data_IF_889702420069
#
_entry.id   IF_889702420069
#
_cell.length_a   1.000
_cell.length_b   1.000
_cell.length_c   1.000
_cell.angle_alpha   90.00
_cell.angle_beta   90.00
_cell.angle_gamma   90.00
#
_symmetry.space_group_name_H-M   'P 1'
#
loop_
_entity.id
_entity.type
_entity.pdbx_description
1 polymer ?
#
# COMPACT_ATOMS: atom_id res chain seq x y z
N UNK A 1 -1.94 15.08 3.96
CA UNK A 1 -2.77 13.58 3.34
C UNK A 1 -3.07 14.28 1.46
N UNK A 2 -4.18 15.34 1.48
CA UNK A 2 -4.54 15.45 0.10
C UNK A 2 -3.33 15.88 -0.58
N UNK A 3 -2.29 16.83 -0.68
CA UNK A 3 -1.51 17.12 -1.46
C UNK A 3 -0.47 15.81 -2.00
N UNK A 4 -0.18 14.77 -0.91
CA UNK A 4 0.65 13.97 -1.27
C UNK A 4 -0.23 12.77 -2.15
N UNK A 5 -1.82 12.71 -1.94
CA UNK A 5 -2.37 11.68 -2.91
C UNK A 5 -2.24 12.49 -4.02
N UNK A 6 -2.58 13.77 -4.16
CA UNK A 6 -2.69 14.79 -5.87
C UNK A 6 -1.27 14.57 -6.43
N UNK A 7 -0.34 14.68 -5.80
CA UNK A 7 0.99 14.24 -6.39
C UNK A 7 1.09 13.23 -6.69
N UNK A 8 0.40 12.07 -6.31
CA UNK A 8 1.09 9.98 -6.69
C UNK A 8 -0.36 10.34 -7.80
N UNK A 9 -1.09 10.87 -7.83
CA UNK A 9 -2.06 10.79 -9.13
C UNK A 9 -1.69 11.43 -10.04
N UNK A 10 -0.53 12.65 -10.04
CA UNK A 10 -0.56 13.53 -11.19
C UNK A 10 0.38 12.50 -11.67
N UNK A 11 1.10 11.34 -10.91
CA UNK A 11 3.01 11.18 -11.83
C UNK A 11 1.83 9.75 -12.61
N UNK A 12 0.67 8.96 -11.79
CA UNK A 12 0.00 7.92 -12.50
C UNK A 12 -0.64 8.63 -13.58
N UNK A 13 -0.93 9.75 -13.64
CA UNK A 13 -1.99 10.00 -15.20
C UNK A 13 -0.94 10.82 -15.69
N UNK A 14 0.34 10.80 -15.78
CA UNK A 14 1.77 11.03 -16.50
C UNK A 14 1.82 9.73 -16.88
N UNK A 15 1.98 8.58 -15.95
CA UNK A 15 2.50 7.24 -16.65
C UNK A 15 1.27 6.50 -17.80
N UNK A 16 0.03 7.09 -17.59
CA UNK A 16 -0.70 6.72 -18.73
C UNK A 16 -0.48 7.47 -19.96
N UNK A 17 -0.07 8.24 -20.38
CA UNK A 17 0.43 9.18 -21.14
C UNK A 17 -0.89 10.32 -21.43
N UNK A 18 -1.13 10.86 -20.08
CA UNK A 18 -1.88 12.32 -20.03
C UNK A 18 -0.94 13.00 -20.00
N UNK A 19 -1.14 14.47 -20.57
CA UNK A 19 -0.11 15.24 -20.01
C UNK A 19 -0.69 16.11 -19.21
N UNK A 20 -0.36 15.93 -18.03
CA UNK A 20 -0.18 16.66 -16.83
C UNK A 20 0.39 18.37 -16.36
N UNK A 21 -0.49 18.88 -16.39
CA UNK A 21 0.26 20.53 -16.00
C UNK A 21 0.47 20.87 -14.25
N UNK A 22 1.48 21.18 -14.05
CA UNK A 22 1.90 21.53 -12.43
C UNK A 22 1.01 22.36 -11.87
N UNK A 23 0.20 22.05 -11.11
CA UNK A 23 -0.60 23.55 -10.02
C UNK A 23 -0.57 23.27 -9.05
N UNK A 24 0.24 22.65 -8.33
CA UNK A 24 0.51 22.65 -6.98
C UNK A 24 1.39 23.26 -6.62
N UNK A 25 2.64 23.18 -7.12
CA UNK A 25 3.67 23.48 -6.79
C UNK A 25 4.21 25.16 -8.06
N UNK A 26 3.04 25.68 -8.40
CA UNK A 26 3.51 27.18 -9.55
C UNK A 26 4.34 27.99 -9.10
N UNK A 27 4.96 28.07 -7.72
CA UNK A 27 5.45 29.03 -7.80
C UNK A 27 7.22 29.04 -7.41
N UNK A 28 7.31 27.34 -7.60
CA UNK A 28 8.63 26.67 -7.60
C UNK A 28 9.20 27.36 -9.83
N UNK A 29 7.70 27.68 -10.54
CA UNK A 29 7.73 27.48 -12.00
C UNK A 29 7.92 28.95 -12.01
N UNK A 30 7.43 29.66 -11.52
CA UNK A 30 7.26 31.25 -11.59
C UNK A 30 8.90 31.64 -10.77
N UNK A 31 8.94 31.17 -10.52
CA UNK A 31 10.84 31.57 -9.35
C UNK A 31 11.46 30.91 -10.49
N UNK A 32 11.51 29.94 -10.94
CA UNK A 32 12.41 29.55 -12.58
C UNK A 32 12.52 30.52 -13.46
N UNK A 33 11.31 31.30 -14.24
CA UNK A 33 10.82 31.91 -14.85
C UNK A 33 11.22 33.38 -14.36
N UNK A 34 11.19 33.76 -13.35
CA UNK A 34 12.03 34.78 -12.64
C UNK A 34 13.56 35.16 -13.11
N UNK A 35 14.75 33.97 -12.54
CA UNK A 35 15.40 33.53 -12.43
C UNK A 35 16.17 33.88 -13.63
N UNK A 36 15.39 33.49 -14.81
CA UNK A 36 15.60 33.67 -16.31
C UNK A 36 15.49 35.12 -17.09
N UNK A 37 14.16 35.43 -16.35
CA UNK A 37 13.87 37.00 -16.87
C UNK A 37 15.09 38.38 -16.36
N UNK A 38 15.85 37.49 -14.86
CA UNK A 38 16.66 38.37 -14.03
C UNK A 38 17.95 37.93 -15.28
N UNK A 39 18.50 37.06 -16.25
CA UNK A 39 19.27 36.36 -16.55
C UNK A 39 20.50 35.47 -15.62
N UNK A 40 19.58 35.62 -14.48
CA UNK A 40 20.95 34.39 -14.05
C UNK A 40 21.04 33.46 -13.98
N UNK A 41 20.13 32.67 -14.89
CA UNK A 41 20.08 32.01 -15.62
C UNK A 41 20.88 31.60 -16.99
N UNK A 42 22.01 31.35 -17.24
CA UNK A 42 22.80 31.30 -18.64
C UNK A 42 21.88 30.14 -19.83
N UNK A 43 21.99 30.99 -20.94
CA UNK A 43 21.64 29.72 -22.05
C UNK A 43 23.12 29.44 -22.12
N UNK A 44 22.67 27.99 -22.24
CA UNK A 44 23.38 27.09 -22.54
C UNK A 44 23.49 26.92 -24.74
N UNK A 45 24.39 27.16 -25.29
CA UNK A 45 24.81 27.24 -26.88
C UNK A 45 24.21 25.99 -27.07
N UNK A 46 23.65 24.29 -26.23
CA UNK A 46 23.42 23.31 -26.75
C UNK A 46 21.84 23.31 -26.32
N UNK A 47 21.19 24.38 -25.23
CA UNK A 47 19.72 24.31 -24.78
C UNK A 47 19.04 25.88 -24.89
N UNK A 48 18.93 26.57 -26.01
CA UNK A 48 17.67 27.89 -26.20
C UNK A 48 16.91 28.01 -25.54
N UNK A 49 16.46 27.09 -24.42
CA UNK A 49 15.22 26.54 -23.59
C UNK A 49 15.46 27.36 -22.24
N UNK A 50 15.17 28.53 -22.10
CA UNK A 50 15.34 29.32 -21.11
C UNK A 50 13.77 29.21 -20.54
N UNK A 51 13.65 29.33 -19.19
CA UNK A 51 11.93 29.44 -18.86
C UNK A 51 11.67 30.91 -19.38
N UNK A 52 10.02 30.92 -19.74
CA UNK A 52 9.65 32.27 -20.23
C UNK A 52 8.15 32.61 -19.59
N UNK A 53 7.99 33.22 -19.54
CA UNK A 53 6.54 33.58 -18.58
C UNK A 53 5.83 34.16 -19.75
N UNK A 54 4.08 33.71 -19.31
CA UNK A 54 3.04 33.77 -20.42
C UNK A 54 3.23 32.27 -21.22
N UNK A 55 3.98 31.27 -20.86
CA UNK A 55 3.88 29.63 -21.79
C UNK A 55 3.69 28.84 -21.19
N UNK A 56 2.80 29.24 -19.54
CA UNK A 56 2.38 27.86 -19.12
C UNK A 56 0.74 27.38 -19.98
N UNK A 57 0.95 26.47 -19.98
CA UNK A 57 0.17 25.98 -21.01
C UNK A 57 -1.45 25.60 -20.02
N UNK A 58 -2.30 26.11 -20.55
CA UNK A 58 -3.72 25.99 -19.66
C UNK A 58 -4.13 24.79 -19.05
N UNK A 59 -5.19 24.29 -17.89
CA UNK A 59 -5.66 22.68 -18.51
C UNK A 59 -6.97 22.93 -18.81
N UNK A 60 -7.34 21.69 -19.88
CA UNK A 60 -8.55 21.38 -20.62
C UNK A 60 -9.44 20.78 -19.08
N UNK A 61 -8.57 19.90 -18.49
CA UNK A 61 -9.70 19.11 -17.29
C UNK A 61 -9.06 19.58 -16.11
N UNK A 62 -9.40 19.88 -15.14
CA UNK A 62 -9.33 19.24 -14.17
C UNK A 62 -10.06 18.39 -13.16
N UNK A 63 -8.95 17.27 -12.38
CA UNK A 63 -9.11 16.14 -11.93
C UNK A 63 -9.37 16.79 -10.20
N UNK A 64 -10.65 16.54 -10.04
CA UNK A 64 -10.87 16.69 -8.39
C UNK A 64 -10.96 15.22 -7.85
N UNK A 65 -10.69 14.97 -6.66
CA UNK A 65 -11.28 14.14 -6.13
C UNK A 65 -10.59 14.31 -4.38
N UNK A 66 -11.30 13.59 -3.46
CA UNK A 66 -10.71 13.30 -2.04
C UNK A 66 -11.10 11.65 -1.43
N UNK A 67 -10.93 11.55 -0.48
CA UNK A 67 -10.84 10.30 0.50
C UNK A 67 -12.47 10.16 0.73
N UNK A 68 -13.24 9.57 0.57
CA UNK A 68 -14.57 9.28 0.98
C UNK A 68 -14.80 8.47 1.42
N UNK A 69 -13.64 7.22 2.36
CA UNK A 69 -13.48 6.19 2.88
C UNK A 69 -12.38 5.67 3.41
N UNK A 70 -11.69 5.38 4.72
CA UNK A 70 -10.60 4.67 5.12
C UNK A 70 -10.99 3.83 5.94
N UNK A 71 -10.50 2.50 5.90
CA UNK A 71 -10.61 1.48 6.94
C UNK A 71 -9.43 0.58 7.04
N UNK A 72 -9.03 0.15 8.49
CA UNK A 72 -7.81 -0.80 8.78
C UNK A 72 -8.89 -1.39 9.62
N UNK A 73 -8.31 -3.07 9.20
CA UNK A 73 -8.40 -4.08 9.65
C UNK A 73 -7.48 -5.09 10.21
N UNK A 74 -7.36 -5.20 11.40
CA UNK A 74 -6.06 -5.93 12.03
C UNK A 74 -7.17 -7.44 12.30
N UNK A 75 -6.54 -8.88 11.93
CA UNK A 75 -7.03 -9.88 12.06
C UNK A 75 -5.83 -10.89 12.76
N UNK A 76 -6.12 -11.28 14.15
CA UNK A 76 -5.12 -12.35 14.23
C UNK A 76 -5.72 -13.51 14.34
N UNK A 77 -5.02 -14.80 13.72
CA UNK A 77 -5.11 -15.84 13.55
C UNK A 77 -4.03 -16.67 14.55
N UNK A 78 -4.06 -16.71 15.85
CA UNK A 78 -2.93 -17.72 16.69
C UNK A 78 -3.53 -19.54 15.66
N UNK A 79 -2.51 -19.61 15.29
CA UNK A 79 -2.39 -21.59 15.02
C UNK A 79 -1.46 -22.22 16.44
N UNK A 80 -2.28 -22.56 17.11
CA UNK A 80 -2.15 -22.96 18.45
C UNK A 80 -1.18 -24.40 18.30
N UNK A 81 -0.69 -25.05 16.94
CA UNK A 81 0.05 -26.32 16.43
C UNK A 81 1.10 -25.65 17.74
N UNK A 82 1.63 -26.12 18.52
CA UNK A 82 2.28 -25.89 19.17
C UNK A 82 3.10 -27.49 19.14
N UNK A 83 4.11 -28.37 18.73
CA UNK A 83 4.38 -29.63 18.98
C UNK A 83 5.47 -29.21 19.97
N UNK A 84 5.39 -29.63 20.35
CA UNK A 84 6.54 -30.24 21.59
C UNK A 84 7.05 -31.80 21.34
N UNK A 85 8.02 -32.34 21.41
CA UNK A 85 9.03 -33.35 21.23
C UNK A 85 10.53 -32.96 21.81
N UNK A 86 10.65 -33.51 23.04
CA UNK A 86 12.10 -34.09 23.54
C UNK A 86 12.45 -32.38 24.22
N UNK A 87 11.72 -31.87 24.66
CA UNK A 87 12.32 -30.25 24.73
C UNK A 87 12.25 -29.74 23.86
N UNK A 88 11.82 -29.80 23.16
CA UNK A 88 11.98 -28.84 21.56
C UNK A 88 10.82 -28.84 21.39
N UNK A 89 10.19 -26.71 21.40
CA UNK A 89 8.53 -26.35 21.65
C UNK A 89 8.77 -25.69 20.04
N UNK A 90 7.52 -25.81 19.18
CA UNK A 90 7.80 -25.10 17.98
C UNK A 90 6.40 -24.61 17.74
N UNK A 91 6.34 -23.31 18.21
CA UNK A 91 4.72 -22.37 17.74
C UNK A 91 4.79 -21.00 16.30
N UNK A 92 3.67 -21.17 15.67
CA UNK A 92 3.63 -19.60 14.95
C UNK A 92 2.27 -19.28 14.88
N UNK A 93 2.61 -18.01 14.87
CA UNK A 93 1.09 -17.36 14.42
C UNK A 93 1.15 -16.36 13.50
N UNK A 94 -0.43 -16.42 12.29
CA UNK A 94 0.04 -14.98 11.35
C UNK A 94 -1.09 -14.06 11.90
N UNK A 95 -0.80 -12.84 11.59
CA UNK A 95 -1.55 -11.53 11.67
C UNK A 95 -1.84 -11.33 10.42
N UNK A 96 -2.92 -10.94 10.31
CA UNK A 96 -3.32 -10.38 8.65
C UNK A 96 -3.74 -8.93 9.00
N UNK A 97 -3.80 -8.36 8.31
CA UNK A 97 -3.60 -6.81 8.18
C UNK A 97 -4.41 -6.80 7.23
N UNK A 98 -5.38 -5.85 6.97
CA UNK A 98 -6.06 -5.17 5.58
C UNK A 98 -6.46 -3.94 5.83
N UNK A 99 -6.26 -3.30 4.82
CA UNK A 99 -6.66 -2.03 4.43
C UNK A 99 -7.33 -1.60 2.97
N UNK A 100 -8.34 -0.63 3.44
CA UNK A 100 -9.17 -0.20 2.34
C UNK A 100 -8.96 1.13 2.41
N UNK A 101 -9.40 1.84 1.06
CA UNK A 101 -9.56 3.00 0.51
C UNK A 101 -10.57 3.22 -0.32
N UNK A 102 -11.35 4.00 -0.43
CA UNK A 102 -12.24 4.89 -1.06
C UNK A 102 -12.17 6.01 -1.63
N UNK A 103 -11.57 6.32 -2.74
CA UNK A 103 -11.97 7.49 -3.28
C UNK A 103 -12.69 8.29 -4.32
N UNK A 104 -13.50 9.32 -3.94
CA UNK A 104 -13.97 10.07 -5.45
C UNK A 104 -13.60 10.94 -5.86
N UNK A 105 -14.01 10.71 -7.39
CA UNK A 105 -12.89 11.74 -8.33
C UNK A 105 -14.41 12.31 -9.23
N UNK A 106 -13.82 13.15 -9.66
CA UNK A 106 -14.70 13.93 -10.93
C UNK A 106 -13.74 14.37 -11.56
N UNK A 107 -13.78 14.25 -12.87
CA UNK A 107 -13.56 15.45 -13.79
C UNK A 107 -14.13 15.72 -14.56
N UNK A 108 -13.55 17.61 -14.64
CA UNK A 108 -14.33 18.45 -14.72
C UNK A 108 -13.47 19.67 -16.30
N UNK A 109 -14.43 19.80 -16.89
CA UNK A 109 -13.96 20.74 -18.04
C UNK A 109 -13.97 22.28 -18.04
N UNK A 110 -12.44 22.21 -17.77
CA UNK A 110 -12.35 23.79 -17.20
C UNK A 110 -12.53 25.09 -17.65
N UNK A 111 -13.47 25.11 -19.04
CA UNK A 111 -13.49 25.97 -19.64
C UNK A 111 -15.48 26.23 -19.25
N UNK A 112 -16.32 25.12 -19.30
CA UNK A 112 -17.63 25.43 -19.32
C UNK A 112 -17.71 24.85 -17.32
N UNK A 113 -16.76 24.04 -16.61
CA UNK A 113 -17.37 23.96 -15.55
C UNK A 113 -17.71 23.06 -15.36
N UNK A 114 -18.32 22.11 -16.28
CA UNK A 114 -19.45 20.86 -16.43
C UNK A 114 -18.43 19.89 -15.64
N UNK A 115 -18.90 18.71 -15.05
CA UNK A 115 -18.49 17.47 -14.70
C UNK A 115 -18.88 16.65 -15.82
N UNK A 116 -17.52 16.13 -16.62
CA UNK A 116 -18.00 15.31 -17.60
C UNK A 116 -17.77 13.39 -17.39
N UNK A 117 -16.97 13.67 -15.95
CA UNK A 117 -17.10 12.43 -15.64
C UNK A 117 -16.90 12.14 -13.79
N UNK A 118 -17.76 11.28 -13.29
CA UNK A 118 -17.62 11.09 -12.04
C UNK A 118 -17.28 9.83 -11.31
N UNK A 119 -16.52 9.30 -10.08
CA UNK A 119 -16.82 7.77 -9.97
C UNK A 119 -15.78 8.09 -8.52
N UNK A 120 -16.50 6.87 -8.15
CA UNK A 120 -15.69 6.20 -6.73
C UNK A 120 -14.50 5.31 -7.05
N UNK A 121 -13.41 5.36 -7.02
CA UNK A 121 -12.56 4.70 -6.59
C UNK A 121 -12.08 3.34 -5.29
N UNK A 122 -11.85 2.25 -5.86
CA UNK A 122 -11.63 1.73 -4.31
C UNK A 122 -10.13 0.90 -4.60
N UNK A 123 -9.57 0.73 -3.53
CA UNK A 123 -7.93 0.37 -3.23
C UNK A 123 -8.04 -0.64 -2.12
N UNK A 124 -7.93 -1.93 -2.09
CA UNK A 124 -7.90 -3.20 -1.20
C UNK A 124 -6.51 -3.97 -1.09
N UNK A 125 -5.63 -3.71 0.21
CA UNK A 125 -3.95 -4.55 0.53
C UNK A 125 -4.55 -5.40 1.93
N UNK A 126 -4.11 -6.32 1.70
CA UNK A 126 -3.85 -7.34 2.59
C UNK A 126 -2.07 -7.46 2.84
N UNK A 127 -1.86 -7.73 4.01
CA UNK A 127 -0.79 -8.34 4.53
C UNK A 127 -0.71 -9.43 5.81
N UNK A 128 0.19 -10.03 5.28
CA UNK A 128 0.07 -11.66 6.37
C UNK A 128 1.87 -11.28 6.97
N UNK A 129 1.52 -10.96 8.08
CA UNK A 129 3.05 -10.72 8.73
C UNK A 129 2.71 -12.92 9.76
N UNK A 130 3.67 -13.16 9.43
CA UNK A 130 4.17 -14.79 10.12
C UNK A 130 5.27 -14.34 10.84
N UNK A 131 4.61 -15.30 11.86
CA UNK A 131 5.64 -15.17 13.21
C UNK A 131 6.24 -16.65 13.67
N UNK A 132 7.38 -17.00 13.56
CA UNK A 132 7.59 -18.35 14.20
C UNK A 132 8.29 -18.19 15.28
N UNK A 133 8.00 -19.10 16.41
CA UNK A 133 8.72 -18.96 17.44
C UNK A 133 9.44 -21.05 17.92
N UNK A 134 10.71 -21.26 17.87
CA UNK A 134 11.53 -22.46 18.30
C UNK A 134 11.87 -22.05 19.66
N UNK A 135 11.60 -22.68 20.34
CA UNK A 135 12.31 -22.65 22.02
C UNK A 135 12.95 -24.18 21.98
N UNK A 136 13.91 -24.16 22.37
CA UNK A 136 14.70 -25.63 22.54
C UNK A 136 14.97 -25.22 24.18
N UNK A 137 14.68 -26.26 25.14
CA UNK A 137 15.05 -26.71 26.63
C UNK A 137 15.49 -27.89 26.70
N UNK A 138 17.10 -27.84 26.67
CA UNK A 138 17.28 -29.59 27.63
C UNK A 138 16.98 -30.12 28.55
N UNK A 139 15.74 -29.29 29.14
CA UNK A 139 15.59 -29.95 30.57
C UNK A 139 14.76 -30.94 30.24
N UNK A 140 14.16 -31.38 29.07
CA UNK A 140 13.42 -32.76 28.37
C UNK A 140 13.97 -33.72 28.08
N UNK A 141 15.35 -33.46 27.63
CA UNK A 141 16.15 -34.92 27.03
C UNK A 141 16.93 -34.84 28.44
N UNK A 142 17.51 -34.52 29.29
CA UNK A 142 17.99 -34.59 30.60
C UNK A 142 16.63 -35.65 31.45
N UNK A 143 15.67 -35.18 31.42
CA UNK A 143 14.96 -36.20 32.33
C UNK A 143 14.31 -37.14 31.41
N UNK A 144 14.87 -37.31 30.07
CA UNK A 144 14.45 -38.74 29.28
C UNK A 144 16.19 -39.56 29.70
N UNK A 145 16.75 -39.16 29.50
CA UNK A 145 18.19 -39.86 29.80
C UNK A 145 18.36 -40.23 31.38
N UNK A 146 17.08 -39.68 32.18
CA UNK A 146 17.44 -39.89 33.70
C UNK A 146 15.88 -41.12 34.03
N UNK A 147 15.49 -41.23 33.24
CA UNK A 147 14.04 -42.06 32.70
C UNK A 147 14.73 -43.55 32.24
N UNK A 148 16.19 -43.23 31.34
CA UNK A 148 16.15 -44.53 30.47
C UNK A 148 17.47 -45.52 31.08
N UNK A 149 17.86 -45.02 32.64
CA UNK A 149 18.94 -45.94 32.91
C UNK A 149 19.35 -44.77 34.24
N UNK A 150 18.84 -44.47 35.43
CA UNK A 150 19.25 -43.54 36.74
C UNK A 150 20.28 -43.64 36.94
N UNK A 151 22.13 -44.09 36.63
CA UNK A 151 22.60 -44.01 37.96
C UNK A 151 24.13 -44.29 37.03
N UNK A 152 23.79 -44.15 35.83
CA UNK A 152 25.13 -44.20 35.10
C UNK A 152 25.75 -42.46 35.38
N UNK A 153 27.42 -42.18 34.95
CA UNK A 153 28.24 -41.30 35.23
C UNK A 153 27.66 -40.61 34.02
N UNK A 154 27.37 -41.33 33.06
CA UNK A 154 27.41 -40.38 31.59
C UNK A 154 25.67 -39.81 31.92
N UNK A 155 24.43 -40.76 32.61
CA UNK A 155 23.46 -39.52 32.16
C UNK A 155 23.00 -38.73 33.32
N UNK A 156 24.40 -38.53 34.19
CA UNK A 156 24.24 -36.98 34.93
C UNK A 156 25.19 -35.61 34.10
N UNK A 157 26.15 -36.50 33.36
CA UNK A 157 26.81 -35.86 32.65
C UNK A 157 25.71 -34.95 31.33
N UNK A 158 25.02 -35.74 30.44
CA UNK A 158 24.27 -35.39 29.81
C UNK A 158 23.01 -34.05 30.42
N UNK A 159 22.34 -34.51 31.50
CA UNK A 159 21.61 -34.42 32.03
C UNK A 159 22.33 -32.92 32.23
N UNK A 160 23.33 -32.82 32.99
CA UNK A 160 24.10 -30.95 32.99
C UNK A 160 24.42 -30.18 31.52
N UNK A 161 24.80 -31.24 30.46
CA UNK A 161 24.98 -30.58 29.67
C UNK A 161 23.34 -29.99 28.52
N UNK A 162 22.65 -30.97 28.74
CA UNK A 162 21.04 -30.65 28.46
C UNK A 162 20.56 -29.22 28.91
N UNK A 163 20.68 -29.29 30.44
CA UNK A 163 20.24 -28.62 30.71
C UNK A 163 20.68 -26.66 30.70
N UNK A 164 21.59 -27.01 30.17
CA UNK A 164 22.74 -25.72 30.41
C UNK A 164 22.03 -25.26 28.40
N UNK A 165 21.80 -25.66 27.54
CA UNK A 165 21.45 -25.78 26.31
C UNK A 165 19.62 -25.05 25.94
N UNK A 166 19.87 -24.09 26.15
CA UNK A 166 18.51 -23.55 25.97
C UNK A 166 18.56 -22.03 24.91
N UNK A 167 17.82 -22.45 23.53
CA UNK A 167 18.05 -21.58 22.36
C UNK A 167 16.80 -20.83 22.33
N UNK A 168 16.26 -19.77 22.03
CA UNK A 168 14.84 -19.35 21.41
C UNK A 168 15.53 -18.76 20.57
N UNK A 169 14.66 -19.03 19.24
CA UNK A 169 14.63 -18.32 17.77
C UNK A 169 13.38 -17.93 17.57
N UNK A 170 12.99 -16.68 17.71
CA UNK A 170 11.86 -16.10 17.16
C UNK A 170 12.20 -15.44 15.74
N UNK A 171 11.66 -15.42 14.94
CA UNK A 171 11.93 -14.86 13.36
C UNK A 171 10.32 -14.16 12.96
N UNK A 172 10.38 -12.76 12.55
CA UNK A 172 8.93 -11.82 12.75
C UNK A 172 9.26 -11.37 10.99
N UNK A 173 8.43 -12.12 10.08
CA UNK A 173 8.65 -11.44 8.79
C UNK A 173 7.45 -10.55 8.87
N UNK A 174 7.72 -9.35 8.87
CA UNK A 174 7.23 -7.99 8.57
C UNK A 174 6.59 -7.55 7.03
N UNK A 175 5.86 -8.09 6.41
CA UNK A 175 5.09 -7.33 5.29
C UNK A 175 4.88 -5.81 5.46
N UNK A 176 4.99 -5.38 4.32
CA UNK A 176 4.68 -3.90 4.39
C UNK A 176 3.15 -2.98 4.46
N UNK A 177 3.19 -2.24 5.35
CA UNK A 177 1.77 -2.07 5.66
C UNK A 177 1.20 -2.25 4.73
N UNK A 178 -0.13 -2.69 4.73
CA UNK A 178 -1.31 -2.63 3.60
C UNK A 178 -1.77 -1.16 3.22
N UNK A 179 -1.98 0.02 3.92
CA UNK A 179 -1.95 1.43 3.87
C UNK A 179 -1.57 2.09 2.81
N UNK A 180 -0.18 1.49 1.95
CA UNK A 180 0.24 2.41 1.27
C UNK A 180 0.09 1.78 -0.27
N UNK A 181 -0.33 0.32 0.21
CA UNK A 181 -0.58 -0.45 -1.01
C UNK A 181 -1.77 -0.59 -1.73
N UNK A 182 -3.26 0.08 -0.51
CA UNK A 182 -4.39 -0.23 -0.72
C UNK A 182 -4.57 1.32 -1.13
N UNK A 183 -3.86 2.31 -1.01
CA UNK A 183 -3.73 3.89 -1.59
C UNK A 183 -3.41 3.84 -2.67
N UNK A 184 -1.73 3.10 -3.40
CA UNK A 184 -1.67 3.04 -4.49
C UNK A 184 -2.58 1.99 -5.40
N UNK A 185 -3.44 1.27 -4.95
CA UNK A 185 -4.61 0.45 -5.96
C UNK A 185 -5.31 1.24 -6.25
N UNK A 186 -5.74 2.08 -5.09
CA UNK A 186 -6.85 2.95 -5.63
C UNK A 186 -6.60 3.96 -6.68
N UNK A 187 -5.37 4.82 -6.29
CA UNK A 187 -4.44 5.63 -7.30
C UNK A 187 -4.64 5.21 -8.83
N UNK A 188 -3.87 3.74 -8.88
CA UNK A 188 -4.20 3.45 -10.74
C UNK A 188 -5.12 3.34 -10.96
N UNK A 189 -6.34 2.43 -10.51
CA UNK A 189 -7.63 2.59 -10.68
C UNK A 189 -8.30 3.91 -11.22
N UNK A 190 -7.89 5.33 -10.23
CA UNK A 190 -8.28 5.93 -10.64
C UNK A 190 -7.64 6.86 -11.79
N UNK A 191 -6.49 6.67 -11.84
CA UNK A 191 -5.86 7.09 -13.34
C UNK A 191 -6.08 6.20 -14.33
N UNK A 192 -6.18 5.01 -14.92
CA UNK A 192 -6.92 4.04 -15.48
C UNK A 192 -8.34 4.51 -15.68
N UNK A 193 -9.42 4.89 -15.07
CA UNK A 193 -10.79 5.41 -15.11
C UNK A 193 -10.49 6.79 -16.27
N UNK A 194 -9.81 7.74 -15.79
CA UNK A 194 -9.69 9.04 -15.99
C UNK A 194 -8.95 8.69 -17.82
N UNK A 195 -8.13 7.80 -17.78
CA UNK A 195 -7.70 7.84 -18.78
C UNK A 195 -8.59 7.20 -20.25
N UNK A 196 -9.72 5.98 -19.45
CA UNK A 196 -10.52 5.59 -20.12
C UNK A 196 -11.73 6.72 -20.91
N UNK A 197 -11.71 7.61 -19.37
CA UNK A 197 -13.13 8.78 -19.97
C UNK A 197 -12.30 9.70 -21.02
N UNK A 198 -11.22 9.71 -21.11
CA UNK A 198 -10.29 11.25 -21.75
C UNK A 198 -9.91 10.96 -22.79
N UNK A 199 -9.18 9.64 -23.04
CA UNK A 199 -8.47 9.53 -24.05
C UNK A 199 -9.07 7.84 -25.13
N UNK A 200 -9.34 6.55 -24.16
CA UNK A 200 -9.65 5.76 -24.61
C UNK A 200 -10.90 5.80 -24.96
N UNK A 201 -12.18 6.31 -24.42
CA UNK A 201 -13.43 6.55 -24.83
C UNK A 201 -13.91 5.39 -25.62
N UNK A 202 -14.14 3.86 -24.79
CA UNK A 202 -14.72 2.37 -25.46
C UNK A 202 -14.79 1.68 -24.51
N UNK A 203 -14.28 0.69 -24.58
CA UNK A 203 -15.13 -0.88 -23.87
C UNK A 203 -15.10 -0.59 -22.74
N UNK A 204 -13.90 -0.08 -22.05
CA UNK A 204 -13.19 0.43 -20.60
C UNK A 204 -14.21 1.14 -19.88
N UNK A 205 -15.27 1.83 -20.33
CA UNK A 205 -16.19 2.46 -19.92
C UNK A 205 -17.14 1.46 -19.48
N UNK A 206 -17.95 0.41 -20.39
CA UNK A 206 -18.43 -0.23 -19.70
C UNK A 206 -18.17 -1.09 -18.68
N UNK A 207 -16.69 -1.78 -18.49
CA UNK A 207 -16.31 -2.10 -17.59
C UNK A 207 -16.36 -1.65 -16.46
N UNK A 208 -15.80 -0.32 -16.15
CA UNK A 208 -16.03 0.33 -15.25
C UNK A 208 -17.45 0.95 -14.33
N UNK A 209 -18.51 0.73 -15.15
CA UNK A 209 -19.89 0.65 -15.08
C UNK A 209 -20.28 -0.33 -14.32
N UNK A 210 -19.78 -1.87 -14.87
CA UNK A 210 -20.43 -3.07 -14.56
C UNK A 210 -19.58 -3.10 -13.54
N UNK A 211 -18.75 -2.19 -13.33
CA UNK A 211 -17.96 -2.93 -11.36
C UNK A 211 -18.72 -2.21 -10.41
N UNK A 212 -18.76 -0.89 -10.78
CA UNK A 212 -19.84 0.14 -10.04
C UNK A 212 -21.29 -0.18 -9.54
N UNK A 213 -21.62 -0.90 -10.66
CA UNK A 213 -23.13 -1.30 -10.40
C UNK A 213 -23.17 -2.78 -9.45
N UNK A 214 -21.74 -3.53 -9.45
CA UNK A 214 -21.70 -4.69 -8.86
C UNK A 214 -21.54 -4.18 -7.00
N UNK A 215 -20.61 -2.97 -6.82
CA UNK A 215 -20.22 -2.33 -5.82
C UNK A 215 -21.43 -1.63 -5.16
N UNK A 216 -22.22 -1.07 -5.76
CA UNK A 216 -23.54 -0.68 -5.22
C UNK A 216 -24.57 -1.50 -5.06
N UNK A 217 -24.67 -2.46 -5.52
CA UNK A 217 -25.68 -3.83 -5.50
C UNK A 217 -25.24 -4.56 -3.99
N UNK A 218 -23.90 -4.80 -3.81
CA UNK A 218 -23.08 -5.11 -2.69
C UNK A 218 -23.77 -4.26 -1.64
N UNK A 219 -23.12 -3.20 -1.30
CA UNK A 219 -23.64 -2.13 -0.24
C UNK A 219 -25.32 -2.02 -0.24
N UNK A 220 -26.05 -2.05 -1.41
CA UNK A 220 -27.18 -2.28 -1.12
C UNK A 220 -27.51 -3.57 -0.32
N UNK A 221 -27.32 -4.61 -0.59
CA UNK A 221 -27.40 -6.11 0.20
C UNK A 221 -26.85 -5.95 1.72
N UNK A 222 -26.31 -5.12 1.65
CA UNK A 222 -25.76 -5.08 3.51
C UNK A 222 -26.54 -4.01 4.13
N UNK A 223 -27.06 -3.09 3.73
CA UNK A 223 -28.40 -1.89 4.64
C UNK A 223 -29.84 -3.29 4.55
N UNK A 224 -29.99 -3.43 5.88
CA UNK A 224 -31.09 -3.52 6.20
C UNK A 224 -32.16 -2.38 7.00
N UNK A 225 -33.13 -2.19 6.50
CA UNK A 225 -34.05 -1.16 6.25
C UNK A 225 -35.01 -1.75 7.12
N UNK A 226 -34.96 -1.81 8.35
CA UNK A 226 -35.92 -2.06 10.00
C UNK A 226 -37.09 -1.13 9.27
#
# INVERSE_FOLDING_TARGET
MGKQLSDVLSNELSNVGLKVVERGNVDAVLSEQELADLGIVTKTARNNNTAKRGNMRGAQFIILGGVSSYEEGVSQKADTSSQSFLGASSGGGSTESSAYIALDLRVVNSTTGEIVASKTVEGTAKSTTKKKASSFDGAGIGNLAQSMGGNSRASRMFGSIAGSMKGNKASVEVNKVPKDKAIRAAIISASDYVNCVLVVRGSCIAEFEAAERRRRAKTLSTLSFD
#
